data_IF_651361987297
#
_entry.id   IF_651361987297
#
_cell.length_a   1.000
_cell.length_b   1.000
_cell.length_c   1.000
_cell.angle_alpha   90.00
_cell.angle_beta   90.00
_cell.angle_gamma   90.00
#
_symmetry.space_group_name_H-M   'P 1'
#
loop_
_entity.id
_entity.type
_entity.pdbx_description
1 polymer ?
#
# COMPACT_ATOMS: atom_id res chain seq x y z
N UNK A 1 11.02 -22.78 -4.65
CA UNK A 1 10.71 -21.53 -3.82
C UNK A 1 10.79 -20.57 -3.98
N UNK A 2 11.44 -19.98 -4.41
CA UNK A 2 11.25 -18.45 -5.39
C UNK A 2 9.81 -18.02 -6.45
N UNK A 3 9.79 -19.67 -7.38
CA UNK A 3 8.14 -19.82 -8.17
C UNK A 3 7.86 -20.36 -8.18
N UNK A 4 7.71 -21.18 -6.95
CA UNK A 4 6.69 -22.31 -6.08
C UNK A 4 5.78 -21.56 -5.34
N UNK A 5 4.26 -22.11 -5.40
CA UNK A 5 3.68 -20.91 -4.62
C UNK A 5 3.60 -21.87 -3.18
N UNK A 6 3.96 -20.72 -1.64
CA UNK A 6 4.43 -21.21 -1.19
C UNK A 6 3.21 -22.03 -0.14
N UNK A 7 1.85 -21.59 -0.63
CA UNK A 7 0.40 -21.53 -0.04
C UNK A 7 0.05 -23.25 -0.10
N UNK A 8 0.68 -23.24 -1.49
CA UNK A 8 0.49 -25.09 -1.77
C UNK A 8 0.99 -26.12 -1.15
N UNK A 9 1.95 -25.59 -0.45
CA UNK A 9 2.77 -26.57 0.62
C UNK A 9 1.51 -26.70 2.03
N UNK A 10 1.56 -25.70 2.38
CA UNK A 10 0.62 -25.27 3.63
C UNK A 10 -1.00 -25.98 3.56
N UNK A 11 -1.10 -26.29 1.95
CA UNK A 11 -2.44 -27.07 2.33
C UNK A 11 -3.21 -28.35 2.53
N UNK A 12 -1.78 -28.98 2.61
CA UNK A 12 -1.44 -30.21 3.57
C UNK A 12 -1.83 -30.35 4.92
N UNK A 13 -1.95 -28.86 5.62
CA UNK A 13 -2.21 -28.92 6.94
C UNK A 13 -3.33 -27.93 7.06
N UNK A 14 -3.90 -27.31 6.10
CA UNK A 14 -4.51 -25.81 6.25
C UNK A 14 -5.50 -25.82 5.16
N UNK A 15 -6.65 -26.07 5.43
CA UNK A 15 -7.56 -25.86 3.84
C UNK A 15 -7.67 -24.75 3.27
N UNK A 16 -7.76 -24.85 1.78
CA UNK A 16 -7.68 -23.43 0.88
C UNK A 16 -9.18 -22.50 1.63
N UNK A 17 -9.80 -23.10 2.22
CA UNK A 17 -10.89 -22.90 2.44
C UNK A 17 -10.65 -21.69 3.75
N UNK A 18 -9.84 -22.17 4.49
CA UNK A 18 -9.40 -21.72 5.95
C UNK A 18 -8.63 -20.54 5.51
N UNK A 19 -7.53 -20.82 4.44
CA UNK A 19 -6.57 -19.83 4.03
C UNK A 19 -7.52 -18.44 3.40
N UNK A 20 -8.31 -18.64 2.42
CA UNK A 20 -8.90 -18.04 1.92
C UNK A 20 -9.98 -17.21 2.62
N UNK A 21 -10.99 -17.80 4.01
CA UNK A 21 -11.41 -17.51 4.91
C UNK A 21 -10.75 -16.52 6.20
N UNK A 22 -9.56 -16.43 6.26
CA UNK A 22 -8.46 -15.85 6.94
C UNK A 22 -7.82 -14.47 6.15
N UNK A 23 -7.64 -14.49 4.88
CA UNK A 23 -7.10 -13.20 4.48
C UNK A 23 -8.59 -12.39 4.02
N UNK A 24 -9.92 -12.71 3.97
CA UNK A 24 -11.03 -12.11 3.86
C UNK A 24 -11.40 -11.49 5.10
N UNK A 25 -11.34 -11.78 6.43
CA UNK A 25 -11.45 -11.81 7.93
C UNK A 25 -10.28 -10.34 8.07
N UNK A 26 -8.97 -10.91 7.55
CA UNK A 26 -7.82 -9.94 7.76
C UNK A 26 -8.00 -8.72 6.86
N UNK A 27 -8.69 -8.50 6.07
CA UNK A 27 -9.36 -7.59 5.04
C UNK A 27 -10.33 -6.33 5.68
N UNK A 28 -11.41 -7.14 6.25
CA UNK A 28 -12.29 -6.78 6.65
C UNK A 28 -11.93 -6.15 7.94
N UNK A 29 -11.24 -6.58 8.47
CA UNK A 29 -10.37 -5.82 9.96
C UNK A 29 -9.68 -4.72 9.32
N UNK A 30 -8.67 -4.84 8.66
CA UNK A 30 -7.89 -3.73 8.29
C UNK A 30 -8.94 -2.22 7.97
N UNK A 31 -9.96 -2.75 7.16
CA UNK A 31 -11.04 -1.53 6.63
C UNK A 31 -11.51 -0.68 7.81
N UNK A 32 -11.84 -1.69 8.43
CA UNK A 32 -12.71 -1.67 9.72
C UNK A 32 -12.07 -0.78 10.80
N UNK A 33 -10.25 -1.14 10.80
CA UNK A 33 -9.54 -0.47 11.94
C UNK A 33 -8.95 1.27 11.48
N UNK A 34 -8.82 0.79 10.17
CA UNK A 34 -8.76 2.18 9.41
C UNK A 34 -9.93 3.29 9.25
N UNK A 35 -10.89 2.98 9.04
CA UNK A 35 -12.21 3.75 9.00
C UNK A 35 -12.37 4.31 10.83
N UNK A 36 -12.22 3.59 11.53
CA UNK A 36 -11.89 3.36 13.03
C UNK A 36 -10.76 4.38 13.41
N UNK A 37 -9.66 4.37 13.17
CA UNK A 37 -8.78 5.22 13.05
C UNK A 37 -9.04 6.85 12.44
N UNK A 38 -9.54 6.78 11.66
CA UNK A 38 -9.82 8.33 10.89
C UNK A 38 -11.24 8.70 11.78
N UNK A 39 -12.02 8.25 12.26
CA UNK A 39 -13.39 8.69 13.13
C UNK A 39 -12.76 8.74 14.62
N UNK A 40 -11.59 8.26 15.03
CA UNK A 40 -11.02 8.49 16.03
C UNK A 40 -10.17 9.80 16.86
N UNK A 41 -9.24 9.74 15.39
CA UNK A 41 -8.21 11.16 15.64
C UNK A 41 -9.35 11.97 15.24
N UNK A 42 -10.39 11.60 14.92
CA UNK A 42 -11.17 13.06 13.96
C UNK A 42 -10.62 13.62 13.15
N UNK A 43 -9.74 12.83 12.10
CA UNK A 43 -8.78 13.35 10.78
C UNK A 43 -9.62 13.89 9.99
N UNK A 44 -10.32 13.46 9.98
CA UNK A 44 -11.14 14.12 8.67
C UNK A 44 -12.16 15.30 8.80
N UNK A 45 -12.46 15.81 10.07
CA UNK A 45 -12.75 17.05 10.39
C UNK A 45 -11.26 18.23 10.22
N UNK A 46 -9.90 17.35 10.70
CA UNK A 46 -8.76 18.18 10.22
C UNK A 46 -8.60 18.89 9.14
N UNK A 47 -8.50 17.54 8.31
CA UNK A 47 -8.67 17.89 7.11
C UNK A 47 -9.58 18.68 5.83
N UNK A 48 -10.77 18.69 6.40
CA UNK A 48 -11.59 19.96 6.25
C UNK A 48 -11.66 21.24 6.44
N UNK A 49 -11.19 21.36 7.84
CA UNK A 49 -10.74 22.80 8.49
C UNK A 49 -9.53 23.04 7.71
N UNK A 50 -8.51 22.43 7.57
CA UNK A 50 -7.29 22.75 6.36
C UNK A 50 -7.14 22.99 5.19
N UNK A 51 -8.79 22.42 4.58
CA UNK A 51 -8.71 23.01 2.99
C UNK A 51 -9.25 23.85 3.26
N UNK A 52 -10.28 24.05 4.04
CA UNK A 52 -11.24 25.90 4.14
C UNK A 52 -10.20 26.91 4.36
N UNK A 53 -9.28 26.36 4.92
CA UNK A 53 -8.25 27.65 5.22
C UNK A 53 -7.23 27.49 3.93
N UNK A 54 -6.88 26.65 3.63
CA UNK A 54 -5.66 27.00 2.08
C UNK A 54 -6.50 27.59 1.45
N UNK A 55 -7.87 27.62 0.96
CA UNK A 55 -9.19 28.32 -0.17
C UNK A 55 -9.24 29.43 0.22
N UNK A 56 -9.18 29.80 1.37
CA UNK A 56 -9.23 31.33 1.96
C UNK A 56 -7.98 31.72 2.11
N UNK A 57 -7.01 31.37 2.06
CA UNK A 57 -5.70 31.90 1.70
C UNK A 57 -4.79 31.91 0.38
N UNK A 58 -5.90 31.43 -0.47
CA UNK A 58 -5.32 31.21 -2.03
C UNK A 58 -5.01 32.73 -2.57
N UNK A 59 -3.74 32.84 -3.09
CA UNK A 59 -3.21 34.23 -3.45
C UNK A 59 -3.90 34.30 -5.06
N UNK A 60 -4.16 32.98 -5.84
CA UNK A 60 -4.62 33.12 -7.04
C UNK A 60 -5.13 31.88 -7.33
N UNK A 61 -6.40 31.92 -8.41
CA UNK A 61 -6.65 30.49 -8.84
C UNK A 61 -5.89 30.36 -10.42
N UNK A 62 -5.37 28.91 -9.92
CA UNK A 62 -5.04 28.06 -11.26
C UNK A 62 -6.29 27.56 -12.29
N UNK A 63 -5.93 27.60 -13.84
CA UNK A 63 -6.58 27.23 -14.38
C UNK A 63 -6.53 25.80 -14.27
N UNK A 64 -8.11 25.22 -14.78
CA UNK A 64 -7.98 23.79 -14.98
C UNK A 64 -7.13 22.83 -15.48
N UNK A 65 -5.93 23.16 -16.63
CA UNK A 65 -5.08 22.60 -16.82
C UNK A 65 -4.06 22.67 -16.16
N UNK A 66 -3.68 23.67 -15.66
CA UNK A 66 -2.48 23.63 -14.88
C UNK A 66 -2.76 23.06 -13.78
N UNK A 67 -4.11 23.09 -12.94
CA UNK A 67 -4.28 22.26 -11.79
C UNK A 67 -4.25 20.60 -11.96
N UNK A 68 -4.53 20.22 -12.77
CA UNK A 68 -4.60 19.10 -13.52
C UNK A 68 -2.92 18.56 -13.33
N UNK A 69 -2.42 19.05 -14.04
CA UNK A 69 -0.55 19.26 -14.09
C UNK A 69 -0.18 18.75 -12.96
N UNK A 70 -0.40 20.26 -12.06
CA UNK A 70 0.45 19.78 -10.53
C UNK A 70 -0.18 18.73 -9.78
N UNK A 71 -1.64 18.38 -10.10
CA UNK A 71 -2.16 16.94 -9.60
C UNK A 71 -1.20 15.82 -10.36
N UNK A 72 -1.16 15.61 -11.74
CA UNK A 72 -0.14 14.24 -12.04
C UNK A 72 1.11 14.77 -11.19
N UNK A 73 1.94 16.05 -11.50
CA UNK A 73 3.48 16.04 -10.57
C UNK A 73 3.14 15.66 -9.08
N UNK A 74 2.56 15.92 -8.80
CA UNK A 74 2.15 15.75 -6.86
C UNK A 74 1.96 14.33 -7.16
N UNK A 75 1.03 13.41 -7.58
CA UNK A 75 0.89 11.91 -7.78
C UNK A 75 2.26 11.17 -7.63
N UNK A 76 2.69 11.72 -9.24
CA UNK A 76 4.51 10.73 -9.08
C UNK A 76 5.35 11.05 -8.66
N UNK A 77 5.84 12.47 -8.32
CA UNK A 77 6.96 13.09 -7.27
C UNK A 77 6.82 12.88 -5.66
N UNK A 78 5.55 13.24 -5.43
CA UNK A 78 5.02 12.81 -3.73
C UNK A 78 4.66 11.90 -3.46
N UNK A 79 3.90 11.12 -4.48
CA UNK A 79 2.97 9.80 -3.97
C UNK A 79 4.01 8.89 -4.13
N UNK A 80 4.43 8.59 -5.98
CA UNK A 80 4.78 7.76 -6.30
C UNK A 80 5.97 7.32 -5.42
N UNK A 81 7.30 8.36 -5.72
CA UNK A 81 8.09 8.61 -5.93
C UNK A 81 8.60 8.89 -4.31
N UNK A 82 7.68 9.11 -3.34
CA UNK A 82 8.41 9.66 -1.65
C UNK A 82 8.77 11.05 -1.67
N UNK A 83 9.04 11.90 -3.03
CA UNK A 83 9.95 12.96 -3.27
C UNK A 83 9.74 14.19 -1.71
N UNK A 84 8.94 13.89 -1.22
CA UNK A 84 8.74 14.60 0.17
C UNK A 84 10.02 14.47 0.99
N UNK A 85 10.38 13.18 0.86
CA UNK A 85 11.43 13.07 1.67
C UNK A 85 13.02 13.35 1.36
N UNK A 86 13.49 14.46 1.89
CA UNK A 86 14.64 15.03 1.86
C UNK A 86 15.73 13.89 2.05
N UNK A 87 15.99 12.89 2.95
CA UNK A 87 16.61 12.63 3.43
C UNK A 87 16.43 11.25 2.52
N UNK A 88 17.44 10.69 1.52
CA UNK A 88 17.66 9.53 0.63
C UNK A 88 17.82 8.50 1.02
N UNK A 89 18.22 8.06 2.57
CA UNK A 89 17.85 6.84 3.58
C UNK A 89 16.84 6.44 3.59
N UNK A 90 15.75 7.64 4.42
CA UNK A 90 14.81 7.66 4.45
C UNK A 90 13.78 7.47 3.70
N UNK A 91 13.87 8.30 2.20
CA UNK A 91 13.24 7.72 0.88
C UNK A 91 13.23 6.14 0.56
N UNK A 92 14.58 5.62 0.22
CA UNK A 92 14.97 4.59 0.16
C UNK A 92 13.77 3.46 1.06
N UNK A 93 14.15 3.55 2.19
CA UNK A 93 13.54 2.48 3.15
C UNK A 93 11.86 2.74 3.13
N UNK A 94 11.46 4.26 3.12
CA UNK A 94 9.71 4.46 2.26
C UNK A 94 9.45 3.55 0.86
N UNK A 95 10.11 3.68 -0.11
CA UNK A 95 9.81 3.03 -1.62
C UNK A 95 10.22 1.78 -0.99
N UNK A 96 11.00 1.14 -0.38
CA UNK A 96 11.04 -0.04 -0.29
C UNK A 96 9.59 -1.22 0.39
N UNK A 97 9.20 -0.20 1.74
CA UNK A 97 8.66 -0.42 2.57
C UNK A 97 7.19 -0.54 1.88
N UNK A 98 6.93 0.69 1.30
CA UNK A 98 5.64 0.23 0.40
C UNK A 98 5.11 -0.44 -0.51
N UNK A 99 6.11 -0.53 -1.74
CA UNK A 99 6.43 -1.19 -2.81
C UNK A 99 6.43 -2.58 -1.96
N UNK A 100 7.02 -2.95 -1.57
CA UNK A 100 7.70 -3.98 -0.99
C UNK A 100 6.05 -4.87 -0.22
N UNK A 101 5.42 -3.83 0.48
CA UNK A 101 3.61 -4.20 1.43
C UNK A 101 2.91 -4.48 0.08
N UNK A 102 2.50 -3.67 -1.03
CA UNK A 102 1.97 -3.74 -2.08
C UNK A 102 2.34 -5.17 -3.04
N UNK A 103 3.63 -5.66 -3.47
CA UNK A 103 3.61 -6.74 -3.65
C UNK A 103 3.59 -8.27 -2.90
N UNK A 104 3.68 -8.04 -1.76
CA UNK A 104 3.47 -8.86 -0.79
C UNK A 104 2.27 -9.37 -0.39
N UNK A 105 1.27 -8.29 -0.56
CA UNK A 105 -0.31 -7.92 -0.11
C UNK A 105 -0.96 -8.94 -1.27
N UNK A 106 -0.56 -7.95 -2.76
CA UNK A 106 -1.32 -8.56 -4.02
C UNK A 106 -1.24 -9.57 -4.37
N UNK A 107 0.42 -10.19 -4.03
CA UNK A 107 0.70 -11.45 -4.52
C UNK A 107 0.37 -12.72 -3.35
N UNK A 108 -0.01 -11.92 -1.94
CA UNK A 108 -0.41 -13.30 -1.02
C UNK A 108 -2.06 -13.58 -1.04
N UNK A 109 -2.74 -12.64 -1.93
CA UNK A 109 -4.40 -12.44 -2.72
C UNK A 109 -4.48 -13.32 -3.49
N UNK A 110 -3.80 -13.49 -4.60
CA UNK A 110 -3.29 -13.86 -5.73
C UNK A 110 -3.57 -15.49 -5.42
N UNK A 111 -2.09 -15.77 -5.09
CA UNK A 111 -1.85 -17.43 -4.79
C UNK A 111 -2.73 -18.23 -3.82
N UNK A 112 -3.25 -17.35 -2.58
CA UNK A 112 -4.10 -18.05 -1.77
C UNK A 112 -5.60 -18.27 -2.28
N UNK A 113 -5.74 -17.12 -3.31
CA UNK A 113 -7.27 -17.65 -4.31
C UNK A 113 -6.89 -17.99 -5.71
N UNK A 114 -5.90 -18.30 -6.09
CA UNK A 114 -5.79 -18.91 -7.88
C UNK A 114 -4.69 -20.05 -7.05
N UNK A 115 -4.21 -21.28 -6.64
CA UNK A 115 -3.30 -21.95 -6.72
C UNK A 115 -2.44 -22.47 -7.61
N UNK A 116 -3.46 -21.81 -8.90
CA UNK A 116 -2.07 -22.46 -10.48
C UNK A 116 -2.27 -21.44 -11.15
N UNK A 117 -1.91 -19.99 -10.12
CA UNK A 117 -1.77 -18.50 -10.43
C UNK A 117 -0.26 -18.44 -11.14
N UNK A 118 -0.04 -17.73 -12.19
CA UNK A 118 1.31 -17.74 -12.60
C UNK A 118 2.65 -17.49 -11.54
N UNK A 119 3.89 -18.12 -11.50
CA UNK A 119 5.00 -18.33 -10.51
C UNK A 119 5.07 -17.13 -10.86
N UNK A 120 5.19 -16.17 -11.41
CA UNK A 120 5.70 -15.10 -11.26
C UNK A 120 4.73 -14.11 -9.94
N UNK A 121 3.43 -14.24 -9.27
CA UNK A 121 3.74 -14.41 -8.70
C UNK A 121 4.18 -14.46 -7.13
N UNK A 122 4.52 -15.96 -7.35
CA UNK A 122 5.16 -16.49 -6.15
C UNK A 122 6.59 -15.38 -6.00
N UNK A 123 7.48 -15.20 -7.08
CA UNK A 123 8.37 -14.27 -6.93
C UNK A 123 8.33 -12.97 -6.39
N UNK A 124 6.63 -12.41 -6.92
CA UNK A 124 6.95 -10.98 -6.43
C UNK A 124 6.30 -11.02 -4.80
N UNK A 125 5.94 -12.28 -4.62
CA UNK A 125 6.03 -12.25 -2.53
C UNK A 125 6.76 -12.24 -2.34
N UNK A 126 7.73 -13.29 -2.43
CA UNK A 126 9.50 -13.23 -1.92
C UNK A 126 10.09 -12.01 -2.00
N UNK A 127 9.95 -11.51 -3.47
CA UNK A 127 10.77 -10.25 -3.49
C UNK A 127 10.20 -8.72 -2.54
N UNK A 128 8.68 -9.15 -2.16
CA UNK A 128 7.99 -8.15 -1.66
C UNK A 128 8.29 -8.12 -0.54
N UNK A 129 8.37 -9.37 0.36
CA UNK A 129 8.84 -9.73 1.64
C UNK A 129 10.26 -9.09 1.96
N UNK A 130 11.06 -9.12 1.16
CA UNK A 130 12.52 -8.81 1.37
C UNK A 130 12.30 -7.09 1.45
N UNK A 131 11.95 -6.68 -0.17
CA UNK A 131 11.67 -5.58 0.32
C UNK A 131 11.47 -4.78 1.82
N UNK A 132 10.26 -5.29 1.81
CA UNK A 132 9.70 -5.02 3.50
C UNK A 132 11.19 -5.31 4.85
N UNK A 133 11.88 -6.25 4.50
CA UNK A 133 12.80 -6.67 5.68
C UNK A 133 14.09 -5.29 5.38
N UNK A 134 14.24 -5.34 4.27
CA UNK A 134 15.44 -4.67 3.82
C UNK A 134 15.06 -2.66 4.55
N UNK A 135 13.64 -2.69 3.68
CA UNK A 135 12.99 -1.19 4.39
C UNK A 135 13.16 -0.98 5.65
N UNK A 136 12.99 -2.18 6.55
CA UNK A 136 13.14 -1.82 8.11
C UNK A 136 14.34 -2.39 9.06
N UNK A 137 15.27 -2.65 8.14
CA UNK A 137 16.27 -3.19 8.72
C UNK A 137 17.42 -1.53 9.45
N UNK A 138 17.49 -0.69 9.34
CA UNK A 138 17.95 0.55 9.17
C UNK A 138 17.58 2.05 9.14
#
# INVERSE_FOLDING_TARGET
MLFTNPFAGLSASLSPAVMQGYVIVMFLLVVAGTLFDVVHKGSATYFFENLRRSKSKAARRVGGGELASIAVQTAVVDVLASGEFCNPRRRVAHLLGMYGFVFYVLATVVLVFNASASPIWAALWWIGALMICVGGYW
#
